data_IF_552032126255
#
_entry.id   IF_552032126255
#
_cell.length_a   1.000
_cell.length_b   1.000
_cell.length_c   1.000
_cell.angle_alpha   90.00
_cell.angle_beta   90.00
_cell.angle_gamma   90.00
#
_symmetry.space_group_name_H-M   'P 1'
#
loop_
_entity.id
_entity.type
_entity.pdbx_description
1 polymer ?
#
# COMPACT_ATOMS: atom_id res chain seq x y z
N UNK A 1 -23.42 14.17 -5.65
CA UNK A 1 -21.78 14.42 -4.51
C UNK A 1 -20.98 13.65 -5.05
N UNK A 2 -19.72 14.06 -5.20
CA UNK A 2 -18.55 13.41 -5.45
C UNK A 2 -17.81 12.16 -4.81
N UNK A 3 -17.00 11.19 -5.36
CA UNK A 3 -16.21 10.49 -4.31
C UNK A 3 -15.63 11.54 -3.24
N UNK A 4 -15.05 12.65 -3.34
CA UNK A 4 -14.19 13.38 -3.09
C UNK A 4 -14.56 13.75 -1.77
N UNK A 5 -15.96 14.73 -2.07
CA UNK A 5 -16.55 14.78 -0.94
C UNK A 5 -16.63 13.70 -0.11
N UNK A 6 -17.53 12.76 -0.28
CA UNK A 6 -17.59 11.65 0.55
C UNK A 6 -16.59 11.57 1.10
N UNK A 7 -15.95 11.28 0.84
CA UNK A 7 -14.49 10.69 1.38
C UNK A 7 -13.79 11.73 2.60
N UNK A 8 -14.15 12.79 2.04
CA UNK A 8 -13.27 13.64 2.71
C UNK A 8 -14.87 13.61 3.90
N UNK A 9 -15.77 13.83 3.97
CA UNK A 9 -17.03 13.91 5.17
C UNK A 9 -16.50 12.80 5.89
N UNK A 10 -16.34 11.61 5.70
CA UNK A 10 -16.00 10.50 6.21
C UNK A 10 -14.40 10.20 6.68
N UNK A 11 -13.79 10.98 6.25
CA UNK A 11 -12.26 11.45 7.27
C UNK A 11 -12.44 12.51 8.59
N UNK A 12 -13.28 13.15 8.10
CA UNK A 12 -13.78 14.24 9.40
C UNK A 12 -14.59 13.59 10.02
N UNK A 13 -15.04 12.68 10.11
CA UNK A 13 -16.30 12.01 11.01
C UNK A 13 -15.37 11.31 11.73
N UNK A 14 -14.52 10.58 10.95
CA UNK A 14 -12.76 9.29 11.64
C UNK A 14 -12.72 10.41 12.59
N UNK A 15 -12.06 11.51 11.92
CA UNK A 15 -11.24 12.36 13.22
C UNK A 15 -12.20 12.55 14.25
N UNK A 16 -13.40 13.08 14.44
CA UNK A 16 -14.25 13.79 15.21
C UNK A 16 -14.51 12.69 16.08
N UNK A 17 -14.91 11.52 15.61
CA UNK A 17 -15.13 9.78 16.83
C UNK A 17 -13.92 9.95 17.11
N UNK A 18 -13.12 9.48 16.34
CA UNK A 18 -11.90 9.45 16.61
C UNK A 18 -10.98 10.27 17.78
N UNK A 19 -11.60 11.30 18.22
CA UNK A 19 -11.28 12.53 19.42
C UNK A 19 -11.81 11.92 20.71
N UNK A 20 -13.23 11.70 20.59
CA UNK A 20 -14.12 11.20 21.59
C UNK A 20 -14.21 9.99 22.09
N UNK A 21 -13.02 8.93 21.38
CA UNK A 21 -13.49 7.51 21.61
C UNK A 21 -12.25 7.36 22.27
N UNK A 22 -12.61 6.48 23.76
CA UNK A 22 -11.63 5.72 24.77
C UNK A 22 -10.58 5.23 24.28
N UNK A 23 -9.71 5.39 25.72
CA UNK A 23 -8.63 4.45 25.06
C UNK A 23 -8.60 2.82 25.35
N UNK A 24 -9.98 2.14 26.26
CA UNK A 24 -9.67 0.59 25.37
C UNK A 24 -10.38 0.36 24.43
N UNK A 25 -11.86 1.43 23.79
CA UNK A 25 -12.29 0.82 22.83
C UNK A 25 -11.38 1.47 21.81
N UNK A 26 -9.92 1.92 21.39
CA UNK A 26 -9.58 3.04 20.18
C UNK A 26 -8.88 1.94 19.65
N UNK A 27 -8.75 0.63 19.45
CA UNK A 27 -8.12 -0.44 18.90
C UNK A 27 -9.21 -1.16 17.86
N UNK A 28 -10.35 -1.54 18.62
CA UNK A 28 -11.54 -1.46 18.01
C UNK A 28 -12.36 -0.53 17.16
N UNK A 29 -11.71 0.93 17.31
CA UNK A 29 -11.75 1.81 16.75
C UNK A 29 -11.61 2.12 15.34
N UNK A 30 -10.27 2.12 15.55
CA UNK A 30 -9.41 1.98 14.36
C UNK A 30 -9.47 1.01 13.33
N UNK A 31 -9.88 -0.22 13.94
CA UNK A 31 -10.60 -1.32 13.09
C UNK A 31 -11.95 -1.68 12.04
N UNK A 32 -12.53 -0.68 13.21
CA UNK A 32 -14.18 -0.39 12.58
C UNK A 32 -14.36 -0.09 11.73
N UNK A 33 -13.26 1.45 11.92
CA UNK A 33 -13.62 2.70 10.85
C UNK A 33 -13.14 2.30 9.36
N UNK A 34 -12.59 1.06 9.53
CA UNK A 34 -12.46 0.59 8.17
C UNK A 34 -13.89 0.52 7.45
N UNK A 35 -14.73 -0.09 7.54
CA UNK A 35 -15.67 -0.11 6.95
C UNK A 35 -16.42 1.16 6.81
N UNK A 36 -16.45 2.21 7.13
CA UNK A 36 -17.08 3.56 6.79
C UNK A 36 -16.23 4.14 6.36
N UNK A 37 -14.88 4.00 6.22
CA UNK A 37 -14.08 4.62 5.22
C UNK A 37 -14.07 4.49 4.33
N UNK A 38 -14.13 2.72 3.93
CA UNK A 38 -14.73 2.10 2.86
C UNK A 38 -16.11 2.59 1.65
N UNK A 39 -17.20 2.82 2.83
CA UNK A 39 -18.44 3.45 2.25
C UNK A 39 -18.56 4.24 0.59
N UNK A 40 -17.96 5.63 0.85
CA UNK A 40 -17.70 6.14 -0.92
C UNK A 40 -16.83 5.00 -1.84
N UNK A 41 -16.97 4.12 -1.81
CA UNK A 41 -15.97 2.85 -3.06
C UNK A 41 -17.42 1.84 -3.31
N UNK A 42 -17.97 1.48 -2.56
CA UNK A 42 -19.48 0.94 -2.46
C UNK A 42 -20.15 1.75 -4.14
N UNK A 43 -20.09 3.11 -4.04
CA UNK A 43 -20.97 4.08 -4.97
C UNK A 43 -20.14 4.25 -6.25
N UNK A 44 -18.43 3.97 -6.22
CA UNK A 44 -18.01 3.97 -7.44
C UNK A 44 -18.67 3.92 -8.35
N UNK A 45 -19.10 4.81 -9.66
CA UNK A 45 -19.18 4.43 -10.82
C UNK A 45 -17.94 4.54 -11.76
N UNK A 46 -17.69 3.59 -12.40
CA UNK A 46 -16.80 3.28 -13.63
C UNK A 46 -17.25 4.94 -14.40
N UNK A 47 -16.27 5.28 -14.89
CA UNK A 47 -16.36 6.72 -15.96
C UNK A 47 -16.82 6.35 -17.51
N UNK A 48 -17.95 6.93 -18.25
CA UNK A 48 -18.43 6.82 -19.49
C UNK A 48 -16.76 6.89 -20.15
N UNK A 49 -16.75 5.76 -20.98
CA UNK A 49 -15.57 6.18 -22.08
C UNK A 49 -13.88 6.52 -21.55
N UNK A 50 -13.42 5.95 -19.98
CA UNK A 50 -12.61 5.84 -19.75
C UNK A 50 -11.71 4.12 -19.71
N UNK A 51 -10.67 3.76 -19.58
CA UNK A 51 -9.62 2.56 -19.99
C UNK A 51 -9.53 2.38 -18.33
N UNK A 52 -10.63 2.55 -17.34
CA UNK A 52 -10.33 2.33 -15.62
C UNK A 52 -10.30 0.76 -15.47
N UNK A 53 -9.39 0.21 -14.76
CA UNK A 53 -9.93 -0.82 -14.04
C UNK A 53 -10.91 -1.10 -13.35
N UNK A 54 -11.87 -0.23 -12.79
CA UNK A 54 -12.54 -0.59 -12.34
C UNK A 54 -13.60 -0.98 -13.48
N UNK A 55 -13.69 -0.41 -14.82
CA UNK A 55 -14.51 -1.25 -15.80
C UNK A 55 -14.23 -2.66 -16.28
N UNK A 56 -12.40 -3.32 -16.15
CA UNK A 56 -12.28 -4.47 -16.31
C UNK A 56 -12.84 -5.26 -15.22
N UNK A 57 -12.85 -5.08 -14.15
CA UNK A 57 -13.07 -5.56 -12.95
C UNK A 57 -14.40 -5.88 -12.66
N UNK A 58 -15.86 -4.48 -13.12
CA UNK A 58 -16.91 -4.50 -13.23
C UNK A 58 -17.07 -5.67 -14.68
N UNK A 59 -16.82 -5.69 -15.46
CA UNK A 59 -16.99 -6.45 -16.86
C UNK A 59 -16.50 -8.18 -16.38
N UNK A 60 -15.32 -8.15 -15.59
CA UNK A 60 -15.19 -9.64 -15.09
C UNK A 60 -16.12 -10.63 -14.31
N UNK A 61 -17.03 -9.80 -12.84
CA UNK A 61 -17.85 -9.65 -12.29
C UNK A 61 -19.14 -10.16 -12.97
N UNK A 62 -19.33 -9.10 -14.08
CA UNK A 62 -20.80 -9.65 -15.08
C UNK A 62 -20.49 -10.69 -15.50
N UNK A 63 -19.24 -11.03 -15.89
CA UNK A 63 -18.64 -12.44 -17.15
C UNK A 63 -19.30 -13.29 -16.06
N UNK A 64 -18.35 -13.72 -15.08
CA UNK A 64 -18.53 -14.64 -14.21
C UNK A 64 -19.52 -14.96 -13.24
N UNK A 65 -20.93 -13.93 -13.66
CA UNK A 65 -22.32 -14.14 -12.62
C UNK A 65 -23.17 -14.79 -13.70
N UNK A 66 -22.96 -14.53 -14.99
CA UNK A 66 -23.31 -15.01 -16.27
C UNK A 66 -23.19 -16.38 -16.35
N UNK A 67 -22.08 -16.43 -16.33
CA UNK A 67 -21.59 -18.36 -16.17
C UNK A 67 -22.08 -19.12 -15.22
N UNK A 68 -22.17 -18.55 -13.46
CA UNK A 68 -22.40 -19.06 -12.58
C UNK A 68 -24.07 -19.47 -12.67
N UNK A 69 -24.76 -18.51 -13.30
CA UNK A 69 -26.14 -18.92 -13.45
C UNK A 69 -26.44 -20.16 -14.29
N UNK A 70 -25.32 -20.99 -15.00
CA UNK A 70 -25.74 -22.25 -15.36
C UNK A 70 -24.48 -23.50 -14.60
N UNK A 71 -24.69 -22.47 -13.52
CA UNK A 71 -23.44 -23.69 -12.61
C UNK A 71 -22.79 -22.96 -11.70
N UNK A 72 -22.69 -23.28 -10.53
CA UNK A 72 -21.96 -22.04 -9.21
C UNK A 72 -20.67 -22.52 -9.32
N UNK A 73 -19.92 -23.20 -10.23
CA UNK A 73 -18.70 -22.83 -10.16
C UNK A 73 -18.11 -22.78 -11.31
N UNK A 74 -19.18 -22.75 -12.69
CA UNK A 74 -18.72 -22.30 -14.06
C UNK A 74 -17.28 -21.32 -14.53
N UNK A 75 -18.31 -19.78 -13.31
CA UNK A 75 -17.57 -18.88 -13.46
C UNK A 75 -15.88 -19.00 -12.87
N UNK A 76 -16.24 -19.88 -11.68
CA UNK A 76 -14.32 -19.60 -11.30
C UNK A 76 -13.70 -20.74 -12.51
N UNK A 77 -14.26 -21.75 -13.15
CA UNK A 77 -13.43 -22.66 -14.11
C UNK A 77 -12.98 -21.72 -15.28
N UNK A 78 -13.78 -21.17 -15.72
CA UNK A 78 -13.38 -19.86 -16.85
C UNK A 78 -12.39 -19.08 -16.09
N UNK A 79 -12.55 -18.27 -14.90
CA UNK A 79 -11.82 -17.61 -14.47
C UNK A 79 -10.41 -17.92 -14.23
N UNK A 80 -10.29 -19.65 -14.11
CA UNK A 80 -8.71 -20.06 -14.19
C UNK A 80 -8.10 -20.32 -15.34
N UNK A 81 -9.26 -20.40 -16.62
CA UNK A 81 -8.21 -20.94 -17.88
C UNK A 81 -8.87 -19.99 -18.90
N UNK A 82 -9.54 -19.10 -18.57
CA UNK A 82 -9.71 -18.26 -20.43
C UNK A 82 -9.44 -16.37 -19.69
N UNK A 83 -9.43 -16.34 -18.47
CA UNK A 83 -9.50 -15.06 -17.67
C UNK A 83 -7.85 -14.14 -17.92
N UNK A 84 -7.95 -12.96 -17.78
CA UNK A 84 -6.72 -12.11 -18.01
C UNK A 84 -5.72 -12.41 -16.64
N UNK A 85 -6.57 -12.90 -15.69
CA UNK A 85 -6.28 -13.46 -14.20
C UNK A 85 -6.16 -15.01 -14.18
N UNK A 86 -6.42 -15.62 -15.35
CA UNK A 86 -6.04 -17.25 -15.25
C UNK A 86 -4.60 -18.13 -14.33
N UNK A 87 -3.27 -17.31 -14.56
CA UNK A 87 -2.33 -17.43 -14.11
C UNK A 87 -2.31 -17.06 -12.45
N UNK A 88 -3.26 -16.38 -11.93
CA UNK A 88 -3.67 -15.87 -10.26
C UNK A 88 -4.79 -16.11 -10.04
N UNK A 89 -4.57 -17.87 -9.56
CA UNK A 89 -5.74 -18.12 -8.73
C UNK A 89 -6.53 -17.93 -7.83
N UNK A 90 -5.66 -17.00 -6.98
CA UNK A 90 -6.21 -16.31 -5.75
C UNK A 90 -7.00 -15.08 -6.28
N UNK A 91 -6.43 -13.79 -7.28
CA UNK A 91 -7.36 -13.06 -7.60
C UNK A 91 -8.88 -13.50 -8.32
N UNK A 92 -8.60 -14.68 -9.06
CA UNK A 92 -9.75 -15.56 -9.82
C UNK A 92 -10.66 -15.95 -8.54
N UNK A 93 -10.14 -16.38 -7.42
CA UNK A 93 -11.00 -17.08 -6.32
C UNK A 93 -12.05 -15.16 -5.79
N UNK A 94 -10.94 -14.49 -5.19
CA UNK A 94 -11.51 -13.26 -4.70
C UNK A 94 -12.80 -12.77 -5.65
N UNK A 95 -12.50 -12.66 -7.32
CA UNK A 95 -13.27 -11.69 -7.75
C UNK A 95 -14.86 -13.08 -7.90
N UNK A 96 -14.81 -14.37 -8.12
CA UNK A 96 -15.68 -15.41 -8.19
C UNK A 96 -16.80 -15.19 -6.82
N UNK A 97 -15.74 -15.44 -5.69
CA UNK A 97 -16.70 -15.19 -4.20
C UNK A 97 -17.58 -13.48 -4.33
N UNK A 98 -16.69 -12.62 -4.58
CA UNK A 98 -17.76 -11.16 -4.60
C UNK A 98 -18.83 -10.94 -5.69
N UNK A 99 -18.55 -12.13 -6.88
CA UNK A 99 -19.42 -12.22 -8.01
C UNK A 99 -20.79 -12.62 -7.32
N UNK A 100 -20.77 -13.62 -6.10
CA UNK A 100 -22.30 -13.85 -5.82
C UNK A 100 -23.27 -12.74 -4.93
N UNK A 101 -22.63 -11.54 -5.02
CA UNK A 101 -23.27 -10.17 -4.97
C UNK A 101 -23.84 -9.46 -6.45
N UNK A 102 -24.86 -9.20 -6.54
CA UNK A 102 -25.27 -8.69 -7.98
C UNK A 102 -24.94 -7.12 -8.13
N UNK A 103 -24.29 -6.84 -7.43
CA UNK A 103 -23.79 -5.39 -7.29
C UNK A 103 -22.06 -5.05 -7.18
N UNK A 104 -21.65 -4.84 -8.28
CA UNK A 104 -20.02 -4.74 -8.50
C UNK A 104 -19.50 -3.53 -7.31
N UNK A 105 -20.69 -2.47 -6.73
CA UNK A 105 -19.89 -1.86 -5.91
C UNK A 105 -19.39 -2.43 -4.57
N UNK A 106 -19.90 -3.98 -4.53
CA UNK A 106 -19.30 -4.56 -3.02
C UNK A 106 -18.12 -4.98 -3.32
N UNK A 107 -17.63 -5.04 -4.28
CA UNK A 107 -16.24 -6.20 -4.61
C UNK A 107 -15.54 -4.03 -4.37
N UNK A 108 -15.34 -3.59 -4.88
CA UNK A 108 -15.15 -2.23 -3.99
C UNK A 108 -14.98 -1.57 -2.80
N UNK A 109 -16.05 -1.88 -2.37
CA UNK A 109 -16.13 -1.77 -1.10
C UNK A 109 -15.43 -3.19 -0.13
N UNK A 110 -15.52 -3.93 -0.04
CA UNK A 110 -14.96 -4.97 0.15
C UNK A 110 -13.12 -4.67 0.15
N UNK A 111 -12.77 -4.44 -1.19
CA UNK A 111 -11.19 -4.21 -0.96
C UNK A 111 -10.84 -3.29 -0.53
N UNK A 112 -11.66 -2.11 -0.55
CA UNK A 112 -11.33 -0.64 0.42
C UNK A 112 -11.24 -1.16 1.91
N UNK A 113 -12.37 -2.19 2.52
CA UNK A 113 -12.46 -2.48 3.70
C UNK A 113 -11.20 -3.34 4.23
N UNK A 114 -11.04 -4.17 3.15
CA UNK A 114 -9.18 -4.94 3.70
C UNK A 114 -8.71 -3.83 3.62
N UNK A 115 -7.96 -2.97 2.58
CA UNK A 115 -7.29 -2.23 2.81
C UNK A 115 -6.85 -1.18 3.91
N UNK A 116 -8.01 -1.30 4.22
CA UNK A 116 -8.04 0.09 5.48
C UNK A 116 -8.00 -0.87 6.76
N UNK A 117 -8.02 -1.91 6.72
CA UNK A 117 -8.46 -2.61 7.99
C UNK A 117 -7.19 -3.02 8.07
N UNK A 118 -6.00 -3.46 6.95
CA UNK A 118 -4.82 -4.10 7.56
C UNK A 118 -3.91 -3.08 7.87
N UNK A 119 -4.13 -1.67 7.19
CA UNK A 119 -2.90 -0.32 7.45
C UNK A 119 -4.03 -0.02 9.07
N UNK A 120 -4.93 -0.21 9.78
CA UNK A 120 -5.63 0.31 11.18
C UNK A 120 -4.68 -0.92 11.94
N UNK A 121 -4.80 -2.11 11.03
CA UNK A 121 -4.30 -3.15 12.17
C UNK A 121 -2.51 -2.83 12.27
N UNK A 122 -1.74 -2.69 11.40
CA UNK A 122 -0.50 -2.18 11.22
C UNK A 122 -0.40 -1.15 12.41
N UNK A 123 -0.75 0.02 12.16
CA UNK A 123 -0.78 1.21 12.95
C UNK A 123 -1.30 0.64 15.03
N UNK A 124 -2.25 -0.42 14.83
CA UNK A 124 -2.53 -0.74 15.99
C UNK A 124 -1.23 -1.36 16.50
N UNK A 125 -0.62 -2.43 15.52
CA UNK A 125 0.67 -3.34 16.12
C UNK A 125 1.97 -2.28 16.27
N UNK A 126 1.80 -1.11 15.61
CA UNK A 126 2.69 -0.44 16.05
C UNK A 126 2.90 0.62 17.71
N UNK A 127 1.59 0.98 17.64
CA UNK A 127 0.86 1.20 18.92
C UNK A 127 1.48 0.69 20.43
N UNK A 128 0.88 -0.83 19.66
CA UNK A 128 1.24 -1.97 20.75
C UNK A 128 2.78 -2.10 21.13
N UNK A 129 3.45 -2.57 19.94
CA UNK A 129 5.08 -2.33 20.07
C UNK A 129 5.41 -1.35 21.13
N UNK A 130 5.54 -0.11 20.66
CA UNK A 130 5.55 1.05 21.30
C UNK A 130 5.34 1.72 22.46
N UNK A 131 4.24 0.42 23.21
CA UNK A 131 3.19 1.02 24.65
C UNK A 131 2.77 2.79 24.06
N UNK A 132 2.70 3.00 23.54
CA UNK A 132 1.81 4.15 22.87
C UNK A 132 0.80 4.49 24.51
N UNK A 133 0.71 5.70 24.84
CA UNK A 133 -0.72 5.76 25.88
C UNK A 133 -1.49 6.63 25.15
N UNK A 134 -0.78 7.66 24.19
CA UNK A 134 -2.05 8.71 24.13
C UNK A 134 -2.86 8.35 22.71
N UNK A 135 -3.53 8.44 23.14
CA UNK A 135 -5.17 7.93 22.19
C UNK A 135 -5.16 8.42 20.72
N UNK A 136 -4.70 9.77 20.54
CA UNK A 136 -4.95 10.56 18.90
C UNK A 136 -3.42 9.85 17.99
N UNK A 137 -2.37 9.21 18.81
CA UNK A 137 -1.46 8.77 17.70
C UNK A 137 -2.07 7.53 16.97
N UNK A 138 -2.47 7.22 16.91
CA UNK A 138 -3.02 5.88 16.05
C UNK A 138 -4.27 6.40 14.74
N UNK A 139 -5.18 7.20 15.55
CA UNK A 139 -6.00 8.08 14.41
C UNK A 139 -5.23 9.29 13.44
N UNK A 140 -3.88 10.00 13.95
CA UNK A 140 -3.70 10.95 13.35
C UNK A 140 -2.92 10.65 12.64
N UNK A 141 -2.20 9.15 12.76
CA UNK A 141 -1.00 8.51 11.74
C UNK A 141 -2.31 7.47 10.68
N UNK A 142 -3.30 7.11 10.95
CA UNK A 142 -4.15 6.76 10.21
C UNK A 142 -4.53 7.69 9.07
N UNK A 143 -5.06 8.83 9.13
CA UNK A 143 -5.63 9.89 8.92
C UNK A 143 -4.46 10.57 7.90
N UNK A 144 -3.22 10.33 8.45
CA UNK A 144 -2.32 11.24 7.64
C UNK A 144 -1.66 10.13 6.15
N UNK A 145 -2.24 9.16 6.62
CA UNK A 145 -1.63 8.06 5.48
C UNK A 145 -2.47 7.75 4.34
N UNK A 146 -3.71 7.98 5.30
CA UNK A 146 -5.59 8.07 4.44
C UNK A 146 -5.21 9.54 3.44
N UNK A 147 -4.88 10.59 3.78
CA UNK A 147 -4.82 11.93 3.05
C UNK A 147 -3.40 11.47 2.27
N UNK A 148 -2.38 11.44 2.41
CA UNK A 148 -1.33 11.49 1.40
C UNK A 148 -1.46 10.35 0.69
N UNK A 149 -2.34 8.56 0.65
CA UNK A 149 -2.56 8.03 -0.16
C UNK A 149 -3.94 8.24 -0.97
N UNK A 150 -3.52 8.12 -2.11
CA UNK A 150 -5.28 8.41 -3.22
C UNK A 150 -5.77 6.69 -2.87
N UNK A 151 -7.14 6.82 -2.27
CA UNK A 151 -7.72 5.91 -1.79
C UNK A 151 -8.45 5.26 -3.57
N UNK A 152 -8.49 6.00 -4.27
CA UNK A 152 -9.10 5.63 -5.22
C UNK A 152 -8.31 4.93 -6.35
N UNK A 153 -6.73 5.21 -6.02
CA UNK A 153 -5.63 3.99 -6.46
C UNK A 153 -5.82 2.94 -6.21
N UNK A 154 -6.35 2.59 -5.05
CA UNK A 154 -7.20 0.83 -4.48
C UNK A 154 -7.82 0.41 -5.11
N UNK A 155 -9.04 1.60 -5.26
CA UNK A 155 -10.01 1.26 -6.35
C UNK A 155 -9.66 0.69 -7.47
N UNK A 156 -9.13 1.67 -8.10
CA UNK A 156 -8.05 0.95 -9.40
C UNK A 156 -7.16 0.17 -9.45
N UNK A 157 -6.71 0.11 -8.96
CA UNK A 157 -5.42 -0.64 -8.61
C UNK A 157 -5.75 -2.02 -7.22
N UNK A 158 -6.62 -2.91 -7.33
CA UNK A 158 -7.44 -3.53 -6.15
C UNK A 158 -6.30 -4.77 -5.69
N UNK A 159 -5.38 -5.03 -6.81
CA UNK A 159 -4.25 -6.15 -5.95
C UNK A 159 -2.85 -5.37 -5.51
N UNK A 160 -2.26 -4.29 -6.27
CA UNK A 160 -0.75 -3.64 -6.17
C UNK A 160 -0.61 -3.25 -4.86
N UNK A 161 -2.10 -2.40 -3.83
CA UNK A 161 -1.18 -1.84 -2.84
C UNK A 161 -2.04 -2.39 -2.05
N UNK A 162 -3.03 -3.37 -1.79
CA UNK A 162 -3.30 -4.16 -1.17
C UNK A 162 -2.19 -5.25 -1.04
N UNK A 163 -1.54 -6.15 -1.88
CA UNK A 163 -0.36 -6.80 -1.77
C UNK A 163 0.47 -6.23 -0.97
N UNK A 164 0.94 -4.79 -1.37
CA UNK A 164 2.12 -4.09 -0.37
C UNK A 164 1.35 -3.83 1.00
N UNK A 165 0.31 -3.64 1.19
CA UNK A 165 -0.08 -3.06 2.80
C UNK A 165 -0.24 -4.63 3.39
N UNK A 166 -0.28 -5.91 2.40
CA UNK A 166 -0.23 -7.22 3.56
C UNK A 166 1.36 -7.47 3.99
N UNK A 167 2.22 -7.25 2.66
CA UNK A 167 3.39 -7.29 2.91
C UNK A 167 4.15 -6.21 4.01
N UNK A 168 3.61 -4.54 4.09
CA UNK A 168 4.10 -4.09 5.45
C UNK A 168 3.76 -4.43 6.50
N UNK A 169 2.37 -5.07 6.84
CA UNK A 169 2.06 -5.38 7.84
C UNK A 169 2.87 -7.00 8.50
N UNK A 170 2.43 -7.71 7.11
CA UNK A 170 3.53 -9.12 7.94
C UNK A 170 4.65 -8.69 8.22
N UNK A 171 5.37 -7.86 7.26
CA UNK A 171 6.79 -7.50 7.77
C UNK A 171 7.21 -6.89 9.20
N UNK A 172 6.53 -5.75 9.90
CA UNK A 172 6.21 -5.52 10.95
C UNK A 172 6.10 -6.28 11.62
N UNK A 173 5.19 -7.41 11.74
CA UNK A 173 5.27 -8.50 12.37
C UNK A 173 5.80 -9.81 12.42
N UNK A 174 6.50 -9.95 11.68
CA UNK A 174 7.15 -11.23 11.46
C UNK A 174 8.58 -10.58 11.98
N UNK A 175 9.39 -9.31 12.11
CA UNK A 175 10.68 -8.86 12.68
C UNK A 175 10.38 -8.61 14.11
N UNK A 176 9.03 -7.97 14.68
CA UNK A 176 9.04 -8.13 15.90
C UNK A 176 8.07 -9.06 16.57
N UNK A 177 8.09 -10.67 15.85
CA UNK A 177 7.59 -11.04 17.05
C UNK A 177 8.77 -12.50 17.37
N UNK A 178 8.44 -12.90 18.42
CA UNK A 178 9.45 -13.99 18.88
C UNK A 178 8.38 -15.57 18.58
N UNK A 179 7.45 -15.56 18.53
CA UNK A 179 6.42 -16.42 18.24
C UNK A 179 6.48 -17.27 17.03
N UNK A 180 7.01 -18.74 16.84
CA UNK A 180 7.51 -19.27 15.64
C UNK A 180 6.01 -19.40 14.96
N UNK A 181 4.70 -19.67 15.67
CA UNK A 181 3.56 -19.60 15.03
C UNK A 181 3.18 -18.23 13.92
N UNK A 182 3.39 -17.12 14.50
CA UNK A 182 2.90 -15.60 14.35
C UNK A 182 3.97 -15.43 13.33
N UNK A 183 5.32 -16.12 12.77
CA UNK A 183 6.17 -16.18 12.09
C UNK A 183 5.78 -17.01 10.88
N UNK A 184 5.56 -18.50 10.93
CA UNK A 184 5.20 -19.39 9.84
C UNK A 184 3.37 -17.94 9.62
N UNK A 185 2.61 -17.26 10.10
CA UNK A 185 1.84 -16.85 9.33
C UNK A 185 2.19 -15.56 8.76
N UNK A 186 2.77 -14.95 8.89
CA UNK A 186 4.13 -13.42 8.19
C UNK A 186 4.34 -14.25 6.93
N UNK A 187 4.80 -15.56 6.53
CA UNK A 187 5.39 -16.46 5.87
C UNK A 187 4.63 -16.65 4.63
N UNK A 188 3.46 -16.84 5.34
CA UNK A 188 1.94 -16.78 4.43
C UNK A 188 1.36 -15.97 3.77
N UNK A 189 1.39 -15.15 4.84
CA UNK A 189 1.12 -13.69 3.78
C UNK A 189 1.42 -13.35 3.32
N UNK A 190 3.46 -13.48 3.36
CA UNK A 190 3.88 -13.10 2.07
C UNK A 190 3.74 -13.70 0.42
N UNK A 191 3.26 -15.06 1.09
CA UNK A 191 2.69 -15.64 -0.42
C UNK A 191 1.55 -15.57 -0.53
N UNK A 192 0.33 -15.07 0.00
CA UNK A 192 -0.49 -14.31 -0.27
C UNK A 192 -0.54 -12.85 -1.02
N UNK A 193 0.48 -12.11 -0.42
CA UNK A 193 0.30 -10.96 -1.17
C UNK A 193 1.32 -11.24 -2.35
N UNK A 194 1.63 -11.94 -2.67
CA UNK A 194 2.51 -12.34 -3.82
C UNK A 194 1.19 -12.96 -4.99
N UNK A 195 0.24 -13.75 -4.71
CA UNK A 195 -0.77 -14.35 -5.29
C UNK A 195 -1.25 -13.33 -5.62
N UNK A 196 -1.93 -12.40 -4.71
CA UNK A 196 -2.48 -10.52 -5.15
C UNK A 196 -1.83 -10.30 -6.22
N UNK A 197 -0.27 -9.62 -5.84
CA UNK A 197 0.11 -8.94 -7.07
C UNK A 197 1.90 -9.33 -6.83
N UNK A 198 2.52 -9.50 -7.93
CA UNK A 198 4.17 -10.12 -8.68
C UNK A 198 4.63 -8.96 -7.99
N UNK A 199 4.20 -7.26 -8.08
CA UNK A 199 5.34 -6.49 -7.54
C UNK A 199 5.55 -6.83 -5.94
N UNK A 200 5.40 -7.73 -5.43
CA UNK A 200 5.98 -7.75 -3.74
C UNK A 200 7.29 -8.27 -4.45
N UNK A 201 7.47 -9.37 -5.32
CA UNK A 201 8.78 -9.91 -5.24
C UNK A 201 9.73 -9.64 -4.97
N UNK A 202 10.69 -8.36 -5.23
CA UNK A 202 11.89 -7.71 -5.26
C UNK A 202 11.64 -7.78 -3.31
N UNK A 203 10.59 -7.51 -2.77
CA UNK A 203 10.64 -7.25 -1.52
C UNK A 203 10.76 -8.30 -0.72
N UNK A 204 9.73 -9.67 -0.95
CA UNK A 204 10.26 -10.93 -0.30
C UNK A 204 11.54 -11.11 -0.50
N UNK A 205 11.73 -11.45 -2.00
CA UNK A 205 13.48 -11.21 -1.93
C UNK A 205 14.87 -10.62 -0.95
N UNK A 206 14.36 -9.29 -0.51
CA UNK A 206 15.02 -8.21 -0.04
C UNK A 206 14.97 -9.52 2.04
N UNK A 207 13.74 -9.49 1.81
CA UNK A 207 13.50 -10.19 3.35
C UNK A 207 14.13 -11.60 3.40
N UNK A 208 13.92 -12.50 2.35
CA UNK A 208 15.04 -13.23 1.93
C UNK A 208 16.12 -13.50 2.49
N UNK A 209 16.77 -12.39 1.90
CA UNK A 209 18.44 -12.04 1.58
C UNK A 209 18.30 -11.37 3.14
N UNK A 210 17.95 -10.69 4.01
CA UNK A 210 18.08 -10.04 5.36
C UNK A 210 17.91 -11.30 6.24
N UNK A 211 17.49 -12.33 5.96
CA UNK A 211 17.60 -13.58 6.89
C UNK A 211 19.64 -13.60 7.05
N UNK A 212 20.39 -13.79 6.16
CA UNK A 212 21.68 -14.24 6.05
C UNK A 212 22.51 -13.58 6.98
N UNK A 213 22.08 -12.24 7.02
CA UNK A 213 22.53 -11.48 7.82
C UNK A 213 23.79 -10.75 8.09
N UNK A 214 24.25 -11.36 7.08
CA UNK A 214 25.29 -10.83 6.35
C UNK A 214 26.31 -9.16 6.16
N UNK A 215 27.05 -8.83 6.88
CA UNK A 215 26.89 -7.27 6.62
C UNK A 215 27.23 -6.70 5.04
N UNK A 216 27.97 -7.56 4.29
CA UNK A 216 28.22 -7.45 2.80
C UNK A 216 27.82 -7.68 1.81
N UNK A 217 26.29 -8.64 1.81
CA UNK A 217 25.68 -9.45 1.12
C UNK A 217 24.49 -7.97 1.72
N UNK A 218 23.75 -7.93 2.76
CA UNK A 218 22.94 -6.51 2.63
C UNK A 218 23.68 -5.22 1.94
N UNK A 219 24.81 -4.63 1.87
CA UNK A 219 25.41 -3.61 1.51
C UNK A 219 25.87 -3.58 0.17
N UNK A 220 25.79 -4.71 -0.82
CA UNK A 220 25.62 -5.02 -1.79
C UNK A 220 23.97 -5.33 -2.38
N UNK A 221 23.27 -5.07 -1.76
CA UNK A 221 21.75 -5.65 -1.93
C UNK A 221 21.42 -4.17 -2.31
N UNK A 222 21.67 -3.24 -1.39
CA UNK A 222 21.46 -2.03 -0.96
C UNK A 222 22.13 -1.48 -2.46
N UNK A 223 23.22 -1.44 -2.79
CA UNK A 223 24.02 -1.08 -4.04
C UNK A 223 23.19 -1.33 -5.05
N UNK A 224 22.82 -2.36 -5.16
CA UNK A 224 22.16 -3.57 -5.97
C UNK A 224 20.45 -2.75 -6.27
N UNK A 225 20.00 -2.52 -5.10
CA UNK A 225 18.50 -2.10 -4.98
C UNK A 225 18.54 -0.42 -6.16
N UNK A 226 20.05 0.32 -5.86
CA UNK A 226 19.90 1.23 -6.27
C UNK A 226 20.09 1.52 -7.66
N UNK A 227 20.99 0.66 -8.13
CA UNK A 227 21.35 0.95 -9.64
C UNK A 227 20.97 -0.04 -10.57
N UNK A 228 20.03 -0.85 -10.07
CA UNK A 228 19.84 -2.04 -10.91
C UNK A 228 18.75 -1.42 -12.47
N UNK A 229 18.33 -0.24 -12.59
CA UNK A 229 17.60 0.42 -13.32
C UNK A 229 18.65 -0.08 -14.96
N UNK A 230 19.73 0.55 -14.13
CA UNK A 230 20.69 0.46 -15.72
C UNK A 230 21.77 -0.56 -15.97
N UNK A 231 21.18 -2.02 -15.38
CA UNK A 231 21.22 -2.84 -15.68
C UNK A 231 19.81 -3.80 -16.18
N UNK A 232 18.72 -3.21 -16.31
CA UNK A 232 17.53 -4.01 -16.39
C UNK A 232 17.96 -4.41 -17.88
N UNK A 233 18.26 -3.81 -18.78
CA UNK A 233 18.42 -4.48 -20.31
C UNK A 233 19.06 -5.73 -20.23
N UNK A 234 20.33 -6.17 -19.49
CA UNK A 234 21.27 -7.03 -19.48
C UNK A 234 20.62 -7.83 -18.64
N UNK A 235 19.90 -7.60 -17.52
CA UNK A 235 19.47 -9.07 -16.80
C UNK A 235 18.54 -9.60 -17.63
N UNK A 236 17.47 -9.02 -17.94
CA UNK A 236 16.49 -9.21 -19.23
C UNK A 236 16.66 -9.78 -20.23
N UNK A 237 18.02 -9.64 -20.90
CA UNK A 237 18.50 -10.06 -22.08
C UNK A 237 18.95 -11.85 -21.66
N UNK A 238 20.24 -11.54 -19.99
CA UNK A 238 20.18 -13.06 -19.70
C UNK A 238 19.22 -13.98 -19.27
N UNK A 239 18.14 -13.71 -18.90
CA UNK A 239 17.33 -14.46 -18.68
C UNK A 239 16.75 -15.05 -19.52
N UNK A 240 15.99 -14.52 -20.87
CA UNK A 240 15.83 -14.15 -21.83
C UNK A 240 16.25 -15.52 -22.76
N UNK A 241 17.89 -15.53 -22.20
CA UNK A 241 18.61 -16.49 -22.89
C UNK A 241 18.22 -18.27 -22.53
N UNK A 242 17.70 -18.60 -21.10
CA UNK A 242 17.18 -19.33 -20.44
C UNK A 242 15.81 -19.71 -20.75
N UNK A 243 15.73 -21.01 -21.54
CA UNK A 243 14.75 -21.48 -22.45
C UNK A 243 13.35 -21.60 -21.23
N UNK A 244 13.35 -21.89 -19.73
CA UNK A 244 12.21 -22.17 -18.98
C UNK A 244 11.90 -21.22 -18.58
N UNK A 245 12.24 -20.08 -18.10
CA UNK A 245 12.48 -18.06 -17.73
C UNK A 245 11.91 -17.22 -18.86
N UNK A 246 12.18 -17.36 -20.08
CA UNK A 246 11.66 -16.71 -21.45
C UNK A 246 10.12 -16.41 -20.82
N UNK A 247 9.30 -17.23 -20.85
CA UNK A 247 7.64 -16.51 -21.46
C UNK A 247 7.33 -15.66 -19.93
N UNK A 248 8.34 -16.21 -18.58
CA UNK A 248 8.07 -15.31 -17.37
C UNK A 248 8.42 -13.53 -17.69
N UNK A 249 9.58 -13.82 -18.67
CA UNK A 249 10.48 -12.50 -18.99
C UNK A 249 9.57 -11.52 -20.29
N UNK A 250 9.20 -12.11 -21.07
CA UNK A 250 7.96 -11.52 -22.21
C UNK A 250 6.77 -10.77 -21.13
N UNK A 251 6.51 -11.36 -20.28
CA UNK A 251 5.07 -10.67 -19.08
C UNK A 251 5.88 -9.48 -18.42
N UNK A 252 7.24 -9.76 -17.64
CA UNK A 252 8.44 -8.45 -16.99
C UNK A 252 8.36 -7.77 -17.71
N UNK A 253 8.87 -7.65 -19.12
CA UNK A 253 9.23 -6.43 -19.95
C UNK A 253 7.88 -5.73 -20.43
N UNK A 254 6.32 -6.56 -21.01
CA UNK A 254 5.28 -5.60 -21.12
C UNK A 254 5.14 -5.04 -19.51
N UNK A 255 5.82 -5.58 -18.30
CA UNK A 255 5.39 -4.66 -16.98
C UNK A 255 6.37 -3.66 -16.84
N UNK A 256 7.55 -3.89 -17.35
CA UNK A 256 8.82 -2.52 -17.12
C UNK A 256 8.52 -1.39 -18.28
N UNK A 257 8.34 -2.03 -18.98
CA UNK A 257 7.92 -0.99 -20.99
C UNK A 257 6.64 -0.56 -21.14
N UNK A 258 5.44 -1.14 -19.95
CA UNK A 258 4.14 -0.90 -20.45
C UNK A 258 3.56 -1.20 -21.20
N UNK A 259 1.86 -1.90 -21.05
CA UNK A 259 1.18 -2.88 -21.78
C UNK A 259 1.06 -1.39 -23.47
N UNK A 260 1.02 -1.88 -24.52
CA UNK A 260 1.12 -1.10 -25.39
C UNK A 260 -0.80 -0.48 -25.62
N UNK A 261 -1.47 -1.26 -24.94
CA UNK A 261 -3.39 -1.31 -25.40
C UNK A 261 -3.84 -0.02 -24.20
N UNK A 262 -3.23 -0.28 -23.30
CA UNK A 262 -3.81 0.62 -22.34
C UNK A 262 -2.84 2.27 -22.09
N UNK A 263 -3.01 3.12 -21.87
CA UNK A 263 -2.81 4.70 -21.61
C UNK A 263 -1.76 4.53 -20.06
N UNK A 264 -0.94 3.94 -20.42
CA UNK A 264 -0.17 3.50 -18.83
C UNK A 264 0.41 5.24 -18.50
N UNK A 265 0.34 6.19 -19.20
CA UNK A 265 0.95 7.63 -18.83
C UNK A 265 0.63 7.86 -18.10
N UNK A 266 1.43 8.22 -16.34
CA UNK A 266 1.14 8.27 -15.67
C UNK A 266 1.20 9.93 -15.94
N UNK A 267 0.48 10.94 -15.20
CA UNK A 267 0.55 12.46 -15.77
C UNK A 267 1.83 12.99 -15.16
N UNK A 268 2.40 13.83 -15.86
CA UNK A 268 3.54 14.93 -14.83
C UNK A 268 3.18 15.40 -13.94
N UNK A 269 2.19 15.43 -13.82
CA UNK A 269 1.79 15.84 -12.35
C UNK A 269 1.68 14.85 -11.23
N UNK A 270 0.96 13.81 -11.75
CA UNK A 270 1.14 12.91 -10.46
C UNK A 270 2.55 12.12 -10.53
N UNK A 271 3.38 12.03 -11.38
CA UNK A 271 4.82 11.73 -10.54
C UNK A 271 5.01 13.53 -9.63
N UNK A 272 5.19 14.46 -10.30
CA UNK A 272 5.71 15.54 -9.45
C UNK A 272 5.33 15.00 -8.11
N UNK A 273 4.20 14.72 -7.82
CA UNK A 273 3.02 14.82 -6.05
C UNK A 273 3.51 13.24 -5.95
N UNK A 274 3.80 12.46 -6.49
CA UNK A 274 4.26 11.30 -5.89
C UNK A 274 5.89 11.22 -5.46
N UNK A 275 5.92 12.16 -6.39
CA UNK A 275 8.06 12.59 -5.62
C UNK A 275 7.74 12.95 -4.55
N UNK A 276 7.07 14.07 -4.43
CA UNK A 276 6.45 14.91 -2.85
C UNK A 276 6.55 14.05 -2.22
N UNK A 277 6.09 12.83 -1.97
CA UNK A 277 5.43 12.08 -1.26
C UNK A 277 6.74 11.35 -0.81
N UNK A 278 7.62 10.81 -1.80
CA UNK A 278 9.29 10.10 -1.41
C UNK A 278 9.97 11.56 -0.46
N UNK A 279 10.11 12.33 -1.14
CA UNK A 279 10.83 13.65 -0.47
C UNK A 279 10.28 13.65 1.17
N UNK A 280 8.98 13.93 1.11
CA UNK A 280 8.54 13.74 2.87
C UNK A 280 8.80 12.37 3.49
N UNK A 281 8.98 11.23 3.11
CA UNK A 281 9.95 10.13 3.48
C UNK A 281 10.97 10.06 4.04
N UNK A 282 12.11 10.92 3.15
CA UNK A 282 13.10 11.07 3.35
C UNK A 282 13.52 11.91 4.20
N UNK A 283 12.59 13.03 4.40
CA UNK A 283 12.93 13.89 5.55
C UNK A 283 12.62 13.36 6.58
N UNK A 284 11.26 12.62 6.99
CA UNK A 284 10.89 11.53 8.06
C UNK A 284 11.89 10.86 8.62
N UNK A 285 12.56 9.94 7.51
CA UNK A 285 13.73 9.03 7.88
C UNK A 285 14.72 9.87 8.48
N UNK A 286 15.26 11.18 7.67
CA UNK A 286 16.63 11.42 7.93
C UNK A 286 16.24 11.96 9.91
N UNK A 287 14.66 12.74 10.00
CA UNK A 287 14.78 12.99 10.60
C UNK A 287 14.53 12.33 12.30
N UNK A 288 14.20 10.77 12.31
CA UNK A 288 14.45 9.77 12.78
C UNK A 288 15.68 9.29 13.32
N UNK A 289 16.98 9.38 12.37
CA UNK A 289 17.91 9.15 12.74
C UNK A 289 18.71 10.38 13.20
N UNK A 290 18.30 11.87 13.00
CA UNK A 290 18.70 12.87 14.02
C UNK A 290 18.73 13.19 15.08
N UNK A 291 17.21 12.54 15.45
CA UNK A 291 16.80 12.57 16.99
C UNK A 291 16.66 11.20 17.52
N UNK A 292 18.27 10.55 16.90
CA UNK A 292 18.39 8.71 17.50
C UNK A 292 17.69 8.06 17.54
N UNK A 293 16.22 8.47 17.21
CA UNK A 293 15.18 6.96 17.52
C UNK A 293 15.29 5.78 16.72
N UNK A 294 16.05 5.71 15.69
CA UNK A 294 16.60 4.68 15.37
C UNK A 294 16.81 3.32 15.92
N UNK A 295 17.69 3.49 17.24
CA UNK A 295 17.67 2.66 18.09
C UNK A 295 16.89 1.68 19.11
N UNK A 296 15.69 2.66 18.58
CA UNK A 296 14.39 1.83 19.62
C UNK A 296 13.18 1.32 18.16
N UNK A 297 13.45 1.16 17.02
CA UNK A 297 13.00 0.01 16.09
C UNK A 297 13.92 -0.60 15.94
N UNK A 298 13.36 -1.74 15.29
CA UNK A 298 14.12 -2.90 14.65
C UNK A 298 14.98 -2.38 13.56
N UNK A 299 16.16 -3.03 13.91
CA UNK A 299 17.33 -2.83 13.37
C UNK A 299 17.15 -3.63 11.70
N UNK A 300 16.67 -4.79 11.74
CA UNK A 300 16.14 -5.58 10.41
C UNK A 300 14.94 -5.00 9.53
N UNK A 301 13.89 -4.27 10.61
CA UNK A 301 12.37 -3.77 9.87
C UNK A 301 13.57 -2.18 9.38
N UNK A 302 14.37 -1.38 9.58
CA UNK A 302 14.79 -0.26 9.47
C UNK A 302 16.34 -0.27 8.43
N UNK A 303 16.77 -1.78 8.28
CA UNK A 303 17.29 -1.63 7.38
C UNK A 303 16.51 -2.39 5.91
N UNK A 304 15.12 -3.12 5.71
CA UNK A 304 14.52 -3.26 4.81
C UNK A 304 13.86 -1.81 4.35
N UNK A 305 13.55 -0.96 5.19
CA UNK A 305 13.16 0.27 4.89
C UNK A 305 14.19 1.18 4.30
N UNK A 306 15.50 1.27 4.25
CA UNK A 306 16.39 1.84 3.56
C UNK A 306 16.75 0.89 2.31
N UNK A 307 16.49 -0.47 2.35
CA UNK A 307 16.30 -0.76 1.04
C UNK A 307 15.28 -0.92 0.08
N UNK A 308 14.54 -0.54 0.18
CA UNK A 308 12.66 -0.30 -0.54
C UNK A 308 13.45 1.45 -0.56
N UNK A 309 13.47 2.27 0.50
CA UNK A 309 14.32 3.24 -0.34
C UNK A 309 15.01 3.45 -1.70
N UNK A 310 15.90 3.36 -1.28
CA UNK A 310 17.11 2.45 -2.30
C UNK A 310 16.49 2.29 -3.82
N UNK A 311 15.62 0.85 -3.33
CA UNK A 311 14.92 0.29 -4.70
C UNK A 311 14.10 1.61 -5.44
N UNK A 312 13.03 2.51 -4.28
CA UNK A 312 12.40 3.30 -5.47
C UNK A 312 13.58 4.22 -6.10
N UNK A 313 14.22 5.04 -5.21
CA UNK A 313 15.31 6.13 -6.29
C UNK A 313 16.08 5.10 -7.51
N UNK A 314 16.09 4.08 -7.28
CA UNK A 314 16.99 3.22 -7.95
C UNK A 314 16.29 3.28 -9.24
N UNK A 315 14.65 2.86 -9.25
CA UNK A 315 13.65 2.93 -9.96
C UNK A 315 13.69 4.00 -11.03
N UNK A 316 14.34 4.90 -10.59
CA UNK A 316 13.40 6.24 -11.72
C UNK A 316 13.10 6.75 -12.89
N UNK A 317 13.93 5.51 -13.76
CA UNK A 317 13.98 5.41 -14.96
C UNK A 317 12.65 4.31 -15.34
N UNK A 318 12.07 3.42 -14.88
CA UNK A 318 10.63 2.73 -14.18
C UNK A 318 9.51 3.46 -13.75
N UNK A 319 8.65 3.98 -14.41
CA UNK A 319 7.62 5.33 -14.07
C UNK A 319 6.70 4.00 -12.77
N UNK A 320 6.46 2.99 -13.59
CA UNK A 320 4.79 2.42 -12.71
C UNK A 320 5.81 1.57 -11.30
N UNK A 321 7.14 1.07 -11.70
CA UNK A 321 8.06 0.38 -10.40
C UNK A 321 8.09 2.02 -9.32
N UNK A 322 8.55 2.90 -9.99
CA UNK A 322 9.01 3.89 -9.30
C UNK A 322 7.58 4.66 -8.50
N UNK A 323 6.47 4.77 -8.94
CA UNK A 323 5.62 5.48 -7.95
C UNK A 323 5.14 4.66 -7.17
N UNK A 324 4.24 3.09 -7.66
CA UNK A 324 3.89 2.31 -6.33
C UNK A 324 4.99 2.12 -5.49
N UNK A 325 6.44 2.14 -5.72
CA UNK A 325 7.58 1.88 -4.62
C UNK A 325 7.15 3.09 -3.67
N UNK A 326 6.48 3.99 -4.03
CA UNK A 326 6.71 5.22 -2.61
C UNK A 326 5.76 4.81 -1.66
N UNK A 327 4.42 4.24 -2.62
CA UNK A 327 3.37 3.71 -2.03
C UNK A 327 3.65 2.70 -0.81
N UNK A 328 4.25 1.56 -0.93
CA UNK A 328 4.84 1.08 -0.40
C UNK A 328 5.99 1.82 0.97
N UNK A 329 6.68 2.23 0.63
CA UNK A 329 7.31 3.24 1.58
C UNK A 329 6.80 3.76 2.70
N UNK A 330 4.94 4.65 1.81
CA UNK A 330 4.33 5.24 2.56
C UNK A 330 3.71 4.38 3.78
N UNK A 331 3.11 3.11 3.33
CA UNK A 331 2.64 1.84 4.51
C UNK A 331 3.78 1.50 5.15
N UNK A 332 5.44 1.17 4.81
CA UNK A 332 6.08 0.83 5.40
C UNK A 332 6.81 1.78 6.71
N UNK A 333 6.29 3.14 6.55
CA UNK A 333 6.40 4.56 7.21
C UNK A 333 5.89 5.03 8.69
N UNK A 334 4.96 3.96 8.59
CA UNK A 334 3.66 3.58 9.60
C UNK A 334 4.32 3.50 11.54
N UNK A 335 4.91 2.65 11.58
CA UNK A 335 5.82 2.82 12.99
C UNK A 335 6.75 3.54 13.26
N UNK A 336 7.75 4.09 11.91
CA UNK A 336 8.14 5.36 12.41
C UNK A 336 7.24 6.51 12.65
N UNK A 337 5.94 6.96 11.40
CA UNK A 337 5.45 7.96 11.94
C UNK A 337 4.37 7.75 13.45
N UNK A 338 4.00 6.49 14.40
CA UNK A 338 3.62 6.10 15.29
C UNK A 338 4.93 6.36 16.37
N UNK A 339 6.16 6.46 15.91
CA UNK A 339 7.04 6.77 16.73
C UNK A 339 7.26 8.25 17.26
N UNK A 340 7.21 9.05 15.94
CA UNK A 340 7.46 10.26 15.64
C UNK A 340 6.41 11.28 16.62
N UNK A 341 5.00 10.51 16.46
CA UNK A 341 4.06 11.31 17.16
C UNK A 341 3.60 10.60 18.71
N UNK A 342 4.46 9.43 18.99
CA UNK A 342 4.37 9.21 20.00
C UNK A 342 4.74 10.31 21.73
N UNK A 343 4.06 10.05 22.88
CA UNK A 343 4.62 11.54 23.77
C UNK A 343 6.43 11.52 23.84
N UNK A 344 6.72 12.49 23.76
CA UNK A 344 7.83 12.92 23.64
C UNK A 344 8.44 13.21 25.47
N UNK A 345 7.39 12.71 25.86
CA UNK A 345 7.73 12.98 27.34
C UNK A 345 9.29 12.42 28.30
N UNK A 346 9.18 11.19 27.70
CA UNK A 346 10.68 10.22 27.68
C UNK A 346 11.31 10.52 27.05
N UNK A 347 11.90 11.41 25.91
CA UNK A 347 12.96 12.16 25.39
C UNK A 347 13.69 12.67 26.43
N UNK A 348 14.56 12.98 26.82
CA UNK A 348 15.56 13.10 27.78
C UNK A 348 16.54 14.05 26.60
N UNK A 349 16.51 14.76 25.36
CA UNK A 349 17.06 15.13 24.66
C UNK A 349 17.03 17.03 24.12
N UNK A 350 17.93 17.19 23.94
CA UNK A 350 18.20 18.72 23.95
C UNK A 350 16.77 19.39 23.20
N UNK A 351 16.48 20.24 24.02
CA UNK A 351 15.13 21.55 23.00
C UNK A 351 15.55 21.78 21.99
N UNK A 352 16.24 21.69 21.38
CA UNK A 352 16.27 21.66 19.07
C UNK A 352 15.53 20.30 19.10
N UNK A 353 15.90 19.35 19.50
CA UNK A 353 15.61 17.54 18.80
C UNK A 353 14.09 17.82 19.00
N UNK A 354 13.47 18.48 20.38
CA UNK A 354 12.05 18.41 20.90
C UNK A 354 11.31 19.20 19.87
N UNK A 355 12.21 20.08 19.27
CA UNK A 355 11.36 21.22 18.56
C UNK A 355 11.39 20.90 17.01
N UNK A 356 12.02 19.86 16.76
CA UNK A 356 12.46 19.36 15.26
C UNK A 356 11.21 18.32 15.24
N UNK A 357 10.70 17.96 16.23
CA UNK A 357 9.76 16.51 16.58
C UNK A 357 8.16 17.35 16.25
N UNK A 358 8.46 18.68 16.90
CA UNK A 358 6.49 19.28 16.69
C UNK A 358 6.96 20.21 15.35
N UNK A 359 7.56 20.09 14.99
CA UNK A 359 7.79 21.25 13.85
C UNK A 359 7.38 20.12 12.52
N UNK A 360 7.71 18.72 12.91
CA UNK A 360 7.45 17.36 11.84
C UNK A 360 6.45 17.27 11.96
N UNK A 361 5.74 17.62 13.13
CA UNK A 361 4.10 16.56 13.64
C UNK A 361 3.17 17.69 12.68
N UNK A 362 3.86 18.90 12.78
CA UNK A 362 2.82 20.15 12.42
C UNK A 362 2.67 19.99 10.55
N UNK A 363 4.04 19.97 10.09
CA UNK A 363 4.45 19.65 8.96
C UNK A 363 4.07 18.27 8.26
N UNK A 364 3.24 17.22 8.70
CA UNK A 364 3.08 16.30 8.25
C UNK A 364 1.32 16.49 7.86
N UNK A 365 1.19 17.09 9.03
CA UNK A 365 -0.57 17.64 8.95
C UNK A 365 -0.95 18.36 7.80
N UNK A 366 -0.17 19.19 7.77
CA UNK A 366 -0.16 20.75 6.51
C UNK A 366 -0.25 19.36 5.25
N UNK A 367 1.10 18.72 5.42
CA UNK A 367 1.70 17.81 3.73
C UNK A 367 0.11 16.69 3.73
N UNK A 368 -0.41 16.17 4.33
CA UNK A 368 -1.36 15.23 4.09
C UNK A 368 -3.01 16.13 3.66
N UNK A 369 -2.81 17.05 4.50
CA UNK A 369 -4.22 18.17 3.81
C UNK A 369 -3.58 18.58 2.55
N UNK A 370 -2.58 19.30 1.84
CA UNK A 370 -1.91 19.48 0.67
C UNK A 370 -1.96 18.28 0.14
N UNK A 371 -1.52 16.99 -0.15
CA UNK A 371 -1.67 15.79 -0.69
C UNK A 371 -3.71 15.64 -0.86
N UNK A 372 -4.47 15.64 -0.06
CA UNK A 372 -5.84 15.11 -0.08
C UNK A 372 -6.08 16.32 -0.89
N UNK A 373 -6.16 17.70 -1.32
CA UNK A 373 -6.43 19.06 -1.66
C UNK A 373 -6.01 18.77 -3.13
N UNK A 374 -4.91 18.21 -3.20
CA UNK A 374 -4.45 17.64 -4.80
C UNK A 374 -5.42 16.55 -5.25
N UNK A 375 -4.80 15.40 -4.88
CA UNK A 375 -5.62 14.16 -5.13
C UNK A 375 -7.18 14.58 -5.26
N UNK A 376 -8.06 15.67 -4.46
CA UNK A 376 -9.22 15.56 -4.33
C UNK A 376 -9.59 16.38 -6.36
N UNK A 377 -8.41 17.11 -6.73
CA UNK A 377 -8.92 18.12 -7.76
C UNK A 377 -8.34 17.04 -9.02
N UNK A 378 -7.15 16.35 -8.91
CA UNK A 378 -6.65 15.72 -9.72
C UNK A 378 -8.06 14.53 -10.35
N UNK A 379 -8.17 14.25 -9.14
CA UNK A 379 -9.16 12.13 -9.36
C UNK A 379 -10.50 12.35 -8.66
N UNK A 380 -10.51 13.01 -7.38
CA UNK A 380 -11.65 12.76 -6.57
C UNK A 380 -12.92 13.22 -7.07
N UNK A 381 -12.46 14.97 -7.63
CA UNK A 381 -13.71 15.74 -8.30
C UNK A 381 -15.10 14.99 -9.49
N UNK A 382 -13.59 14.11 -10.25
CA UNK A 382 -14.18 13.37 -11.55
C UNK A 382 -14.63 12.20 -11.35
N UNK A 383 -14.44 11.23 -9.96
CA UNK A 383 -15.06 10.20 -9.61
C UNK A 383 -16.80 10.39 -9.60
N UNK A 384 -17.55 10.33 -10.52
CA UNK A 384 -18.90 10.27 -10.09
C UNK A 384 -19.57 9.60 -8.75
N UNK A 385 -19.47 9.66 -7.44
CA UNK A 385 -20.50 8.67 -6.61
C UNK A 385 -22.06 8.73 -6.54
N UNK A 386 -22.69 10.01 -6.94
CA UNK A 386 -24.34 9.44 -6.56
C UNK A 386 -24.82 10.44 -7.83
N UNK A 387 -25.86 10.13 -8.04
CA UNK A 387 -27.16 10.85 -8.76
C UNK A 387 -28.29 9.85 -8.15
N UNK A 388 -28.70 11.10 -7.29
CA UNK A 388 -29.87 10.42 -6.31
C UNK A 388 -31.07 10.72 -7.13
#
# INVERSE_FOLDING_TARGET
MNFGIAYGIVLVIFLIFGFFCSNPLRKRYLLLSAFFIAIPAFFVKPAPFSTWDTIRFSNLLDIIRSLNSSGVFNGLQWGMSESVYANQPIVVIYIWLLSFFSNNGIFFYVTIVLFVFLLALLVVKSLEKYKVTNNMVGVITQLIVLMIFNLFFEVEGVRNFLAFDIFALAFFVDVNTLNKKYKFLCWMAYLIAYAFHPAVIPFIIFRIILLSKNRWIIFFTKLGALIYTFFTPVILSFFNSISFISPLIERADNYFYGQSNYDAHATNREILFTTLILVYLIIELLLFYLIRMSKQINQIYLQMYIIVLLFTIGSFLNMQVYLRSIILLLFMSVPIKVKLFSNISELNYNVVYKSSVYFYRYASIIFSIMMFGYWYIQTYSRVPSLSF
#
